data_IF_117146414951
#
_entry.id   IF_117146414951
#
_cell.length_a   1.000
_cell.length_b   1.000
_cell.length_c   1.000
_cell.angle_alpha   90.00
_cell.angle_beta   90.00
_cell.angle_gamma   90.00
#
_symmetry.space_group_name_H-M   'P 1'
#
loop_
_entity.id
_entity.type
_entity.pdbx_description
1 polymer ?
#
# COMPACT_ATOMS: atom_id res chain seq x y z
N UNK A 1 0.12 14.28 3.39
CA UNK A 1 -1.00 14.84 2.20
C UNK A 1 -1.96 15.41 3.07
N UNK A 2 -2.98 16.78 2.73
CA UNK A 2 -3.96 17.10 4.13
C UNK A 2 -5.12 16.13 2.65
N UNK A 3 -5.53 15.06 3.69
CA UNK A 3 -7.33 14.84 3.27
C UNK A 3 -8.13 15.60 2.98
N UNK A 4 -8.67 15.67 1.84
CA UNK A 4 -10.12 16.70 1.95
C UNK A 4 -11.28 15.88 2.50
N UNK A 5 -11.90 16.36 3.36
CA UNK A 5 -13.04 15.97 3.78
C UNK A 5 -14.08 16.02 3.07
N UNK A 6 -14.37 16.73 2.19
CA UNK A 6 -15.30 17.10 0.83
C UNK A 6 -15.34 16.05 0.08
N UNK A 7 -13.82 15.63 -0.55
CA UNK A 7 -14.13 14.59 -1.41
C UNK A 7 -15.20 13.66 -1.13
N UNK A 8 -15.46 13.18 0.08
CA UNK A 8 -16.45 12.52 -0.12
C UNK A 8 -17.96 13.02 -0.52
N UNK A 9 -17.93 14.05 -1.40
CA UNK A 9 -19.57 14.51 -2.07
C UNK A 9 -19.21 14.22 -3.55
N UNK A 10 -18.06 13.76 -3.97
CA UNK A 10 -17.66 13.20 -5.17
C UNK A 10 -18.04 11.61 -5.48
N UNK A 11 -18.18 10.92 -4.54
CA UNK A 11 -18.53 9.47 -4.26
C UNK A 11 -19.82 9.46 -4.71
N UNK A 12 -20.83 10.55 -4.16
CA UNK A 12 -22.31 10.12 -4.82
C UNK A 12 -22.44 10.55 -5.78
N UNK A 13 -21.86 11.39 -7.03
CA UNK A 13 -22.07 11.15 -8.45
C UNK A 13 -22.21 9.67 -9.13
N UNK A 14 -21.33 8.97 -8.64
CA UNK A 14 -20.90 7.47 -9.11
C UNK A 14 -22.19 6.72 -8.17
N UNK A 15 -23.53 7.02 -8.53
CA UNK A 15 -24.61 5.99 -8.14
C UNK A 15 -24.85 4.71 -7.71
N UNK A 16 -24.44 4.16 -8.90
CA UNK A 16 -24.05 2.67 -8.55
C UNK A 16 -23.03 2.12 -8.42
N UNK A 17 -22.05 2.87 -7.86
CA UNK A 17 -20.93 2.89 -7.29
C UNK A 17 -21.00 2.79 -5.74
N UNK A 18 -21.43 4.15 -5.31
CA UNK A 18 -21.37 5.08 -3.88
C UNK A 18 -21.85 4.00 -2.83
N UNK A 19 -22.65 2.98 -3.31
CA UNK A 19 -23.09 1.61 -1.99
C UNK A 19 -22.09 0.88 -1.87
N UNK A 20 -21.17 0.76 -2.61
CA UNK A 20 -19.92 0.09 -2.40
C UNK A 20 -18.95 0.37 -1.94
N UNK A 21 -18.03 1.91 -1.26
CA UNK A 21 -17.30 2.95 -1.50
C UNK A 21 -17.42 3.24 -0.02
N UNK A 22 -16.68 2.92 0.87
CA UNK A 22 -16.56 3.81 2.02
C UNK A 22 -15.54 4.88 2.04
N UNK A 23 -15.47 6.19 2.00
CA UNK A 23 -14.46 7.27 2.20
C UNK A 23 -14.48 7.03 3.56
N UNK A 24 -13.04 6.97 4.07
CA UNK A 24 -12.69 7.67 5.16
C UNK A 24 -11.49 8.63 5.37
N UNK A 25 -12.13 10.16 5.61
CA UNK A 25 -11.93 11.11 5.62
C UNK A 25 -10.40 11.17 6.73
N UNK A 26 -9.44 10.37 6.70
CA UNK A 26 -8.83 10.21 7.92
C UNK A 26 -7.68 9.32 7.30
N UNK A 27 -5.96 9.91 7.87
CA UNK A 27 -5.03 9.02 7.95
C UNK A 27 -4.89 7.90 7.96
N UNK A 28 -3.90 7.14 7.09
CA UNK A 28 -4.28 5.31 7.58
C UNK A 28 -3.67 5.08 8.17
N UNK A 29 -2.58 6.06 8.76
CA UNK A 29 -1.73 5.82 10.40
C UNK A 29 -2.71 6.52 11.44
N UNK A 30 -4.06 6.84 11.48
CA UNK A 30 -5.02 7.39 12.20
C UNK A 30 -5.66 6.00 12.87
N UNK A 31 -5.72 6.04 14.38
CA UNK A 31 -6.49 4.96 15.27
C UNK A 31 -7.92 4.77 14.65
N UNK A 32 -8.47 6.06 14.46
CA UNK A 32 -10.02 5.77 14.01
C UNK A 32 -9.50 5.54 12.27
N UNK A 33 -8.99 5.46 11.57
CA UNK A 33 -9.20 4.85 10.37
C UNK A 33 -9.08 3.31 10.46
N UNK A 34 -7.86 3.11 11.30
CA UNK A 34 -7.36 1.87 11.55
C UNK A 34 -9.08 0.87 11.90
N UNK A 35 -9.87 1.72 13.25
CA UNK A 35 -10.81 1.14 13.31
C UNK A 35 -11.83 0.38 12.65
N UNK A 36 -11.91 1.92 12.37
CA UNK A 36 -12.74 1.52 10.48
C UNK A 36 -12.59 0.36 9.47
N UNK A 37 -11.77 0.08 8.61
CA UNK A 37 -11.28 -0.64 8.62
C UNK A 37 -10.95 -2.09 9.17
N UNK A 38 -10.76 -2.72 10.18
CA UNK A 38 -10.52 -3.23 11.38
C UNK A 38 -12.41 -3.78 11.22
N UNK A 39 -13.47 -3.33 11.42
CA UNK A 39 -14.54 -3.57 11.77
C UNK A 39 -15.11 -4.25 10.31
N UNK A 40 -15.08 -3.18 9.37
CA UNK A 40 -15.27 -3.72 7.94
C UNK A 40 -14.65 -5.17 7.27
N UNK A 41 -13.37 -5.27 7.92
CA UNK A 41 -13.16 -6.46 7.40
C UNK A 41 -13.16 -7.69 8.51
N UNK A 42 -14.08 -6.88 9.60
CA UNK A 42 -14.66 -7.82 10.65
C UNK A 42 -15.97 -8.76 9.77
N UNK A 43 -16.53 -7.72 9.51
CA UNK A 43 -17.95 -7.93 9.13
C UNK A 43 -18.18 -8.47 7.25
N UNK A 44 -17.76 -7.83 6.83
CA UNK A 44 -17.49 -8.12 5.31
C UNK A 44 -16.74 -9.93 5.06
N UNK A 45 -16.14 -9.97 6.20
CA UNK A 45 -15.12 -11.04 6.12
C UNK A 45 -14.45 -11.78 4.40
N UNK A 46 -14.01 -10.98 3.61
CA UNK A 46 -13.41 -10.76 2.27
C UNK A 46 -12.76 -11.94 1.97
N UNK A 47 -12.86 -13.26 0.70
CA UNK A 47 -12.21 -13.72 0.45
C UNK A 47 -10.97 -13.03 -0.74
N UNK A 48 -11.01 -12.11 -1.44
CA UNK A 48 -10.46 -11.66 -2.56
C UNK A 48 -10.41 -10.43 -1.84
N UNK A 49 -8.95 -10.23 -1.71
CA UNK A 49 -8.90 -8.54 -0.94
C UNK A 49 -7.17 -8.16 -2.01
N UNK A 50 -7.61 -6.67 -2.28
CA UNK A 50 -6.32 -6.10 -3.39
C UNK A 50 -6.15 -4.65 -2.86
N UNK A 51 -5.20 -4.31 -2.22
CA UNK A 51 -4.38 -3.49 -1.50
C UNK A 51 -3.59 -2.43 -2.10
N UNK A 52 -4.15 -1.15 -2.36
CA UNK A 52 -2.91 -0.10 -3.11
C UNK A 52 -2.56 0.90 -2.26
N UNK A 53 -1.31 0.86 -2.44
CA UNK A 53 -0.72 1.35 -1.62
C UNK A 53 0.52 3.29 -2.65
N UNK A 54 -0.80 4.27 -1.85
CA UNK A 54 -0.35 5.36 -2.25
C UNK A 54 -0.12 6.53 -1.98
N UNK A 55 0.36 6.43 -0.59
CA UNK A 55 0.15 7.00 0.30
C UNK A 55 1.65 8.43 0.37
N UNK A 56 2.47 8.52 1.55
CA UNK A 56 3.22 9.11 1.59
C UNK A 56 4.80 8.10 0.90
N UNK A 57 5.80 8.54 0.18
CA UNK A 57 6.74 8.22 -0.28
C UNK A 57 7.62 7.81 0.30
N UNK A 58 7.97 8.75 1.74
CA UNK A 58 8.85 7.84 2.67
C UNK A 58 9.30 6.37 3.17
N UNK A 59 10.36 5.99 2.53
CA UNK A 59 10.32 4.31 3.57
C UNK A 59 9.76 3.54 4.38
N UNK A 60 9.55 4.78 5.68
CA UNK A 60 9.31 4.26 6.99
C UNK A 60 7.42 4.26 6.58
N UNK A 61 6.93 5.32 6.11
CA UNK A 61 5.30 5.26 5.76
C UNK A 61 4.89 4.12 4.98
N UNK A 62 5.60 4.02 3.59
CA UNK A 62 5.43 2.71 3.26
C UNK A 62 5.71 1.16 3.83
N UNK A 63 6.67 1.69 4.50
CA UNK A 63 6.88 0.05 5.20
C UNK A 63 5.49 0.14 6.80
N UNK A 64 5.41 1.05 7.31
CA UNK A 64 4.27 1.16 8.49
C UNK A 64 2.89 0.73 7.64
N UNK A 65 2.63 0.69 6.57
CA UNK A 65 1.27 0.18 5.79
C UNK A 65 1.67 -0.53 5.63
N UNK A 66 2.44 -1.48 4.70
CA UNK A 66 2.89 -2.89 4.34
C UNK A 66 2.81 -4.07 5.78
N UNK A 67 3.00 -3.61 6.87
CA UNK A 67 3.23 -4.01 8.21
C UNK A 67 1.65 -4.47 8.57
N UNK A 68 0.84 -2.63 8.76
CA UNK A 68 -0.28 -2.81 9.11
C UNK A 68 -1.14 -3.77 8.14
N UNK A 69 -1.48 -3.13 7.03
CA UNK A 69 -1.98 -3.94 5.76
C UNK A 69 -2.23 -5.64 5.08
N UNK A 70 -0.56 -6.08 5.77
CA UNK A 70 -0.86 -7.47 5.12
C UNK A 70 -1.66 -9.02 5.96
N UNK A 71 -1.99 -8.44 7.15
CA UNK A 71 -2.78 -8.96 7.87
C UNK A 71 -4.24 -8.99 7.13
N UNK A 72 -4.83 -8.45 6.04
CA UNK A 72 -6.39 -8.27 5.46
C UNK A 72 -5.80 -9.25 4.20
N UNK A 73 -4.76 -9.77 3.91
CA UNK A 73 -4.27 -9.98 2.66
C UNK A 73 -4.28 -11.45 2.97
N UNK A 74 -5.70 -12.33 3.50
CA UNK A 74 -5.40 -13.58 4.26
C UNK A 74 -5.29 -14.48 3.13
N UNK A 75 -6.04 -14.48 1.73
CA UNK A 75 -5.68 -15.53 1.39
C UNK A 75 -4.62 -15.83 0.00
N UNK A 76 -3.47 -16.73 -0.34
CA UNK A 76 -2.57 -17.07 -1.20
C UNK A 76 -3.41 -16.38 -2.70
N UNK A 77 -2.48 -15.56 -2.97
CA UNK A 77 -2.32 -15.11 -4.46
C UNK A 77 -3.16 -13.54 -4.31
N UNK A 78 -3.60 -13.28 -3.11
CA UNK A 78 -4.53 -12.22 -3.25
C UNK A 78 -2.58 -11.02 -3.22
N UNK A 79 -3.40 -9.78 -3.60
CA UNK A 79 -2.10 -8.71 -3.41
C UNK A 79 -2.27 -7.38 -2.68
N UNK A 80 -0.89 -6.94 -2.60
CA UNK A 80 -0.80 -5.38 -2.33
C UNK A 80 0.20 -4.56 -3.32
N UNK A 81 -0.23 -3.97 -3.89
CA UNK A 81 0.42 -3.04 -4.70
C UNK A 81 1.15 -1.58 -4.21
N UNK A 82 2.35 -1.85 -3.81
CA UNK A 82 2.76 -0.24 -3.28
C UNK A 82 3.77 0.55 -5.07
N UNK A 83 2.61 1.42 -4.81
CA UNK A 83 2.84 2.36 -5.88
C UNK A 83 4.20 3.13 -6.16
N UNK A 84 3.96 4.04 -7.03
CA UNK A 84 5.48 4.95 -6.68
C UNK A 84 6.84 4.26 -6.52
N UNK A 85 7.45 2.91 -6.22
CA UNK A 85 8.14 2.56 -5.86
C UNK A 85 9.71 3.40 -7.17
N UNK A 86 9.71 3.26 -8.45
CA UNK A 86 10.44 4.48 -8.92
C UNK A 86 10.99 5.38 -8.72
N UNK A 87 10.01 6.37 -7.62
CA UNK A 87 10.54 7.63 -6.99
C UNK A 87 11.83 7.25 -6.07
N UNK A 88 12.16 6.18 -5.85
CA UNK A 88 13.13 5.60 -5.14
C UNK A 88 14.38 6.06 -5.91
N UNK A 89 14.15 5.96 -7.04
CA UNK A 89 15.63 5.85 -8.46
C UNK A 89 15.18 6.77 -9.21
N UNK A 90 14.15 7.73 -9.17
CA UNK A 90 14.34 8.78 -10.54
C UNK A 90 14.52 10.13 -9.64
N UNK A 91 14.23 10.12 -7.98
CA UNK A 91 14.37 11.49 -7.35
C UNK A 91 16.13 10.68 -6.27
N UNK A 92 16.79 10.68 -6.78
CA UNK A 92 18.10 10.80 -6.15
C UNK A 92 18.37 11.36 -4.96
N UNK A 93 18.01 12.84 -5.63
CA UNK A 93 18.53 13.83 -4.33
C UNK A 93 17.78 14.19 -3.39
N UNK A 94 16.48 13.63 -3.51
CA UNK A 94 15.40 13.73 -2.53
C UNK A 94 15.44 12.67 -1.66
N UNK A 95 15.51 11.50 -1.93
CA UNK A 95 15.27 10.29 -1.15
C UNK A 95 16.75 9.78 -0.83
N UNK A 96 17.71 9.87 -1.57
CA UNK A 96 19.22 9.32 -0.96
C UNK A 96 19.94 9.73 -0.32
N UNK A 97 20.34 9.21 0.32
CA UNK A 97 22.11 9.91 1.29
C UNK A 97 22.25 9.40 2.47
N UNK A 98 20.62 8.70 3.26
CA UNK A 98 20.59 8.04 4.36
C UNK A 98 19.24 7.27 4.63
N UNK A 99 19.31 5.85 4.65
CA UNK A 99 18.16 5.18 4.76
C UNK A 99 18.63 4.09 5.88
N UNK A 100 17.15 4.33 6.83
CA UNK A 100 17.15 3.00 8.03
C UNK A 100 16.38 1.60 7.18
N UNK A 101 16.05 1.53 6.13
CA UNK A 101 15.92 0.84 4.99
C UNK A 101 16.98 -0.04 4.21
N UNK A 102 16.08 -0.91 3.34
CA UNK A 102 17.29 -2.10 2.61
C UNK A 102 17.63 -1.56 1.17
N UNK A 103 18.58 -0.37 0.95
CA UNK A 103 18.90 0.37 -0.23
C UNK A 103 19.69 1.50 0.50
N UNK A 104 20.80 2.12 -0.91
CA UNK A 104 20.76 3.76 -0.72
C UNK A 104 19.86 5.19 -0.70
N UNK A 105 18.57 4.89 -0.64
CA UNK A 105 17.46 5.40 -0.69
C UNK A 105 16.44 5.28 0.57
N UNK A 106 15.18 6.52 0.72
CA UNK A 106 14.62 6.50 1.69
C UNK A 106 12.82 6.43 0.63
N UNK A 107 13.05 5.69 -0.18
CA UNK A 107 11.64 5.57 -0.67
C UNK A 107 10.96 4.44 -1.00
N UNK A 108 9.92 4.35 -1.33
CA UNK A 108 9.17 2.88 -1.28
C UNK A 108 9.81 1.81 -1.88
N UNK A 109 10.80 1.61 -2.60
CA UNK A 109 11.24 0.25 -3.14
C UNK A 109 12.19 -0.35 -1.96
N UNK A 110 12.95 0.71 -0.83
CA UNK A 110 13.53 0.44 0.26
C UNK A 110 13.07 -0.26 1.23
N UNK A 111 11.57 0.27 1.23
CA UNK A 111 10.11 -0.34 2.26
C UNK A 111 9.74 -1.46 1.69
N UNK A 112 9.50 -1.87 0.89
CA UNK A 112 8.93 -3.17 -0.27
C UNK A 112 10.14 -3.81 0.16
N UNK A 113 11.62 -3.82 -0.22
CA UNK A 113 12.59 -4.80 -0.11
C UNK A 113 12.99 -5.33 1.26
N UNK A 114 12.78 -4.56 2.50
CA UNK A 114 12.69 -4.33 3.95
C UNK A 114 11.67 -5.65 4.08
N UNK A 115 10.44 -5.09 3.64
CA UNK A 115 9.43 -5.96 4.47
C UNK A 115 9.44 -7.47 3.71
N UNK A 116 10.37 -7.41 2.38
CA UNK A 116 9.90 -8.93 1.96
C UNK A 116 11.54 -10.17 2.88
N UNK A 117 12.38 -8.96 3.42
CA UNK A 117 13.30 -9.56 4.28
C UNK A 117 13.22 -9.90 5.80
N UNK A 118 11.98 -9.19 6.52
CA UNK A 118 11.64 -8.83 7.42
C UNK A 118 9.93 -9.61 7.66
N UNK A 119 9.12 -8.96 8.16
CA UNK A 119 7.99 -9.05 8.11
C UNK A 119 7.42 -10.16 6.78
N UNK A 120 7.22 -9.44 5.82
CA UNK A 120 6.85 -9.87 4.97
C UNK A 120 7.26 -11.49 4.41
N UNK A 121 8.34 -11.89 5.32
CA UNK A 121 9.45 -13.00 4.45
C UNK A 121 8.69 -14.03 4.29
N UNK A 122 8.84 -14.88 3.13
CA UNK A 122 7.98 -16.16 2.85
C UNK A 122 6.74 -15.85 2.54
N UNK A 123 5.90 -15.02 3.23
CA UNK A 123 4.74 -14.90 2.62
C UNK A 123 4.39 -14.08 1.46
N UNK A 124 5.22 -13.02 0.94
CA UNK A 124 5.08 -12.04 -0.14
C UNK A 124 6.20 -12.50 -0.84
N UNK A 125 6.12 -12.68 -2.27
CA UNK A 125 7.14 -12.41 -3.31
C UNK A 125 6.46 -11.18 -4.23
N UNK A 126 7.52 -10.53 -5.47
CA UNK A 126 6.97 -9.85 -5.93
C UNK A 126 6.37 -10.69 -7.44
N UNK A 127 5.83 -10.48 -7.88
CA UNK A 127 5.44 -10.17 -9.12
C UNK A 127 5.35 -10.09 -10.21
N UNK A 128 6.63 -10.07 -10.82
CA UNK A 128 6.94 -9.44 -12.38
C UNK A 128 5.78 -9.77 -13.53
N UNK A 129 5.11 -10.60 -13.35
CA UNK A 129 4.44 -11.18 -14.60
C UNK A 129 2.85 -9.93 -14.64
N UNK A 130 3.04 -9.30 -13.42
CA UNK A 130 2.21 -7.87 -13.41
C UNK A 130 2.82 -6.40 -13.80
N UNK A 131 3.97 -6.20 -13.86
CA UNK A 131 4.66 -5.31 -14.75
C UNK A 131 4.14 -5.23 -15.66
N UNK A 132 4.17 -4.19 -16.41
CA UNK A 132 4.22 -3.82 -17.98
C UNK A 132 5.20 -3.00 -17.95
N UNK A 133 6.20 -2.60 -19.50
CA UNK A 133 7.11 -2.11 -19.60
C UNK A 133 7.13 -0.47 -19.87
N UNK A 134 5.76 -0.04 -19.00
CA UNK A 134 5.63 1.60 -18.63
C UNK A 134 5.04 2.06 -16.86
N UNK A 135 5.48 0.65 -16.28
CA UNK A 135 4.91 1.20 -14.90
C UNK A 135 5.92 2.12 -14.38
N UNK A 136 4.81 2.67 -13.33
CA UNK A 136 5.91 3.85 -12.25
C UNK A 136 5.74 2.93 -10.73
N UNK A 137 5.54 1.66 -11.09
CA UNK A 137 5.38 1.06 -9.81
C UNK A 137 6.20 -0.26 -10.00
N UNK A 138 7.52 -0.56 -10.27
CA UNK A 138 8.42 -1.49 -10.87
C UNK A 138 9.06 -2.00 -9.72
N UNK A 139 8.57 -3.69 -9.51
CA UNK A 139 9.35 -4.22 -7.97
C UNK A 139 7.79 -4.02 -6.77
N UNK A 140 6.42 -3.52 -6.97
CA UNK A 140 5.73 -3.00 -6.00
C UNK A 140 4.29 -3.62 -6.11
N UNK A 141 4.38 -4.99 -6.84
CA UNK A 141 3.55 -5.96 -7.26
C UNK A 141 3.86 -7.43 -5.92
N UNK A 142 3.46 -7.12 -4.99
CA UNK A 142 3.67 -8.38 -3.62
C UNK A 142 1.91 -9.15 -3.62
N UNK A 143 2.86 -10.12 -4.42
CA UNK A 143 1.63 -11.19 -4.05
C UNK A 143 1.62 -12.03 -2.91
N UNK A 144 1.02 -12.27 -2.33
CA UNK A 144 1.00 -13.22 -1.10
C UNK A 144 0.93 -14.67 -1.72
N UNK A 145 2.27 -16.09 -1.20
CA UNK A 145 2.64 -16.78 -1.87
C UNK A 145 2.35 -18.22 -0.25
N UNK A 146 2.32 -17.76 0.97
CA UNK A 146 1.82 -18.37 2.30
C UNK A 146 1.01 -17.63 3.28
#
# INVERSE_FOLDING_TARGET
MDINPEAAQYINRFTLLAPYILFIPQSSASSVARSIINETFFEMRPANVFISLDGDHYAEAVYNELVYYEQYIANISNYILVQDTRLSRKWHSLYCGQSKYDGPCNGPQEAVNWFLKNEGHDRFKIDLTKEYLFSTHHNGWLKRVA
#
